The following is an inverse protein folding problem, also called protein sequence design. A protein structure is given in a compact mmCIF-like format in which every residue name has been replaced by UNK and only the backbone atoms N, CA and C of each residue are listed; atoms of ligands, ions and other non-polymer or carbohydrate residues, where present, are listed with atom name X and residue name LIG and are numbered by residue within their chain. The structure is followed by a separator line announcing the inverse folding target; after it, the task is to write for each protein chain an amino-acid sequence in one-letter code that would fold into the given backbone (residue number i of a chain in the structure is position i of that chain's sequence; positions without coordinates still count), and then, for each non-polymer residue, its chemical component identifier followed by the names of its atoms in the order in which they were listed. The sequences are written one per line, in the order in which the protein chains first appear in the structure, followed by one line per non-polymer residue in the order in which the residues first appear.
data_IF_643789838191
#
_entry.id   IF_643789838191
#
_cell.length_a   1.000
_cell.length_b   1.000
_cell.length_c   1.000
_cell.angle_alpha   90.00
_cell.angle_beta   90.00
_cell.angle_gamma   90.00
#
_symmetry.space_group_name_H-M   'P 1'
#
loop_
_entity.id
_entity.type
_entity.pdbx_description
1 polymer ?
#
# COMPACT_ATOMS: atom_id res chain seq x y z
N UNK A 1 -49.18 -0.21 -26.73
CA UNK A 1 -48.06 -0.50 -25.80
C UNK A 1 -47.25 0.80 -26.10
N UNK A 2 -47.38 1.54 -24.64
CA UNK A 2 -46.32 2.62 -24.47
C UNK A 2 -45.71 2.51 -23.40
N UNK A 3 -44.02 2.72 -22.94
CA UNK A 3 -43.28 1.53 -22.20
C UNK A 3 -42.84 3.27 -21.01
N UNK A 4 -43.47 3.42 -20.13
CA UNK A 4 -43.13 4.55 -19.00
C UNK A 4 -42.39 3.91 -18.27
N UNK A 5 -41.05 3.94 -18.73
CA UNK A 5 -39.71 3.58 -17.63
C UNK A 5 -39.82 4.82 -16.77
N UNK A 6 -39.98 4.62 -15.26
CA UNK A 6 -39.98 5.69 -13.98
C UNK A 6 -38.29 5.42 -13.34
N UNK A 7 -37.38 6.23 -13.64
CA UNK A 7 -36.44 6.18 -13.29
C UNK A 7 -36.42 7.43 -12.24
N UNK A 8 -35.59 7.00 -11.15
CA UNK A 8 -35.08 7.34 -9.96
C UNK A 8 -36.63 8.13 -8.99
N UNK A 9 -36.45 7.26 -7.89
CA UNK A 9 -36.90 7.82 -6.57
C UNK A 9 -35.82 8.41 -5.70
N UNK A 10 -35.88 9.91 -5.99
CA UNK A 10 -35.90 10.73 -5.05
C UNK A 10 -37.01 11.29 -4.56
N UNK A 11 -37.05 11.12 -3.23
CA UNK A 11 -38.71 11.71 -2.67
C UNK A 11 -37.82 13.10 -1.69
N UNK A 12 -37.79 14.59 -1.83
CA UNK A 12 -37.13 15.28 -1.60
C UNK A 12 -38.71 15.66 -0.53
N UNK A 13 -37.82 16.05 0.90
CA UNK A 13 -38.90 16.04 2.14
C UNK A 13 -38.40 17.80 2.10
N UNK A 14 -39.63 18.18 2.13
CA UNK A 14 -39.31 19.70 2.85
C UNK A 14 -40.06 19.45 3.80
N UNK A 15 -38.72 20.60 4.86
CA UNK A 15 -38.05 20.37 6.20
C UNK A 15 -38.79 22.28 6.33
N UNK A 16 -39.98 22.39 6.85
CA UNK A 16 -40.40 23.62 7.06
C UNK A 16 -40.45 24.05 8.43
N UNK A 17 -39.82 24.76 8.86
CA UNK A 17 -39.45 25.46 10.45
C UNK A 17 -37.76 25.55 10.74
N UNK A 18 -37.23 26.69 10.48
CA UNK A 18 -35.67 26.91 11.40
C UNK A 18 -35.99 27.52 12.40
N UNK A 19 -36.40 27.51 13.53
CA UNK A 19 -36.26 28.18 14.76
C UNK A 19 -34.69 28.18 14.69
N UNK A 20 -34.10 29.67 15.08
CA UNK A 20 -32.96 29.94 15.00
C UNK A 20 -32.69 29.75 17.06
N UNK A 21 -32.48 28.84 17.18
CA UNK A 21 -31.35 28.62 18.53
C UNK A 21 -30.10 27.85 18.98
N UNK A 22 -28.86 28.58 18.94
CA UNK A 22 -27.81 28.17 19.66
C UNK A 22 -27.50 26.63 19.60
N UNK A 23 -26.09 26.56 18.97
CA UNK A 23 -24.73 26.11 19.74
C UNK A 23 -24.86 24.11 19.11
N UNK A 24 -24.92 23.85 18.06
CA UNK A 24 -25.04 22.63 17.79
C UNK A 24 -23.08 22.02 17.81
N UNK A 25 -23.01 21.91 19.14
CA UNK A 25 -21.63 20.81 19.28
C UNK A 25 -21.85 19.57 18.18
N UNK A 26 -20.69 18.92 17.60
CA UNK A 26 -21.49 18.12 16.32
C UNK A 26 -21.83 16.89 17.10
N UNK A 27 -22.99 16.25 16.99
CA UNK A 27 -23.27 15.05 16.92
C UNK A 27 -22.77 13.74 16.61
N UNK A 28 -21.90 13.44 17.69
CA UNK A 28 -20.94 12.16 17.21
C UNK A 28 -22.31 10.94 16.78
N UNK A 29 -22.14 10.19 15.37
CA UNK A 29 -22.81 9.43 15.06
C UNK A 29 -22.18 7.78 15.80
N UNK A 30 -23.07 7.39 16.96
CA UNK A 30 -22.26 6.06 17.63
C UNK A 30 -22.92 4.77 17.09
N UNK A 31 -22.12 4.20 16.08
CA UNK A 31 -22.81 3.26 15.63
C UNK A 31 -22.68 1.76 16.26
N UNK A 32 -23.59 1.30 16.60
CA UNK A 32 -23.82 -0.02 17.58
C UNK A 32 -23.30 -1.50 16.97
N UNK A 33 -22.89 -1.65 15.78
CA UNK A 33 -22.54 -2.66 15.74
C UNK A 33 -21.01 -2.87 15.41
N UNK A 34 -20.23 -1.63 16.02
CA UNK A 34 -18.62 -2.19 15.71
C UNK A 34 -17.85 -2.91 17.55
N UNK A 35 -18.72 -3.33 18.28
CA UNK A 35 -18.41 -4.07 19.37
C UNK A 35 -18.24 -5.92 18.90
N UNK A 36 -18.87 -5.86 18.04
CA UNK A 36 -18.80 -7.68 17.56
C UNK A 36 -17.65 -8.05 17.13
N UNK A 37 -16.82 -7.01 16.69
CA UNK A 37 -15.47 -7.72 15.86
C UNK A 37 -14.53 -7.47 16.61
N UNK A 38 -14.54 -7.12 18.36
CA UNK A 38 -13.57 -7.33 19.52
C UNK A 38 -13.76 -8.84 19.37
N UNK A 39 -13.54 -10.15 18.34
CA UNK A 39 -13.49 -11.15 19.00
C UNK A 39 -11.71 -11.18 19.05
N UNK A 40 -11.00 -12.04 20.02
CA UNK A 40 -10.08 -12.25 19.47
C UNK A 40 -9.36 -13.07 18.68
N UNK A 41 -9.47 -12.56 17.61
CA UNK A 41 -8.65 -13.08 15.99
C UNK A 41 -7.53 -12.26 16.36
N UNK A 42 -6.28 -13.59 16.25
CA UNK A 42 -5.14 -13.15 16.31
C UNK A 42 -4.90 -11.87 15.31
N UNK A 43 -4.80 -10.65 16.19
CA UNK A 43 -4.30 -9.79 15.26
C UNK A 43 -3.40 -9.56 14.85
N UNK A 44 -2.71 -10.58 13.73
CA UNK A 44 -1.77 -10.60 12.66
C UNK A 44 -1.87 -9.22 12.27
N UNK A 45 -0.44 -8.34 12.45
CA UNK A 45 -0.60 -6.94 12.30
C UNK A 45 -0.55 -6.79 10.70
N UNK A 46 -1.52 -5.75 9.52
CA UNK A 46 -1.39 -5.53 8.84
C UNK A 46 0.20 -5.43 7.96
N UNK A 47 1.00 -5.12 9.11
CA UNK A 47 2.37 -5.51 8.46
C UNK A 47 3.05 -6.69 8.41
N UNK A 48 3.03 -7.52 9.27
CA UNK A 48 3.12 -8.89 9.11
C UNK A 48 2.51 -9.66 7.69
N UNK A 49 1.52 -9.17 7.50
CA UNK A 49 0.55 -9.78 6.06
C UNK A 49 1.01 -9.48 4.99
N UNK A 50 1.68 -7.87 4.95
CA UNK A 50 1.57 -7.43 3.31
C UNK A 50 3.13 -7.08 3.36
N UNK A 51 4.12 -6.88 4.19
CA UNK A 51 5.62 -6.39 3.78
C UNK A 51 6.14 -7.81 3.66
N UNK A 52 6.05 -9.32 3.63
CA UNK A 52 6.29 -10.23 3.03
C UNK A 52 5.89 -10.08 1.23
N UNK A 53 5.08 -9.50 0.96
CA UNK A 53 4.73 -9.21 -0.29
C UNK A 53 5.60 -8.05 -1.02
N UNK A 54 5.73 -7.01 -0.06
CA UNK A 54 6.54 -5.84 -0.84
C UNK A 54 7.95 -6.56 -1.07
N UNK A 55 8.63 -7.08 0.32
CA UNK A 55 10.04 -7.64 0.24
C UNK A 55 10.57 -8.39 -0.80
N UNK A 56 9.11 -9.40 -1.23
CA UNK A 56 9.12 -10.20 -2.45
C UNK A 56 9.25 -9.78 -3.83
N UNK A 57 8.45 -8.28 -4.05
CA UNK A 57 8.74 -7.10 -5.17
C UNK A 57 10.05 -6.69 -5.01
N UNK A 58 10.48 -6.18 -4.06
CA UNK A 58 11.63 -5.15 -4.02
C UNK A 58 12.75 -6.65 -4.48
N UNK A 59 12.83 -7.98 -3.64
CA UNK A 59 13.92 -8.39 -4.26
C UNK A 59 13.99 -9.24 -5.91
N UNK A 60 12.82 -9.60 -6.55
CA UNK A 60 12.47 -9.50 -7.73
C UNK A 60 13.15 -8.65 -8.90
N UNK A 61 12.70 -7.07 -7.81
CA UNK A 61 13.52 -5.65 -8.61
C UNK A 61 15.09 -5.90 -8.60
N UNK A 62 15.56 -6.31 -7.18
CA UNK A 62 16.97 -6.37 -7.33
C UNK A 62 17.62 -7.19 -8.47
N UNK A 63 16.63 -8.53 -8.38
CA UNK A 63 17.87 -9.70 -9.19
C UNK A 63 16.64 -9.15 -10.91
N UNK A 64 16.71 -8.67 -11.29
CA UNK A 64 15.97 -8.34 -12.35
C UNK A 64 14.92 -9.40 -13.00
N UNK A 65 14.58 -9.87 -11.73
CA UNK A 65 12.94 -11.02 -12.13
C UNK A 65 11.94 -10.26 -12.44
N UNK A 66 10.86 -11.21 -12.87
CA UNK A 66 9.69 -9.92 -13.17
C UNK A 66 9.13 -10.63 -11.60
N UNK A 67 8.27 -8.99 -11.47
CA UNK A 67 7.63 -8.83 -10.62
C UNK A 67 6.26 -9.23 -10.59
N UNK A 68 5.50 -10.33 -9.55
CA UNK A 68 4.43 -10.58 -9.65
C UNK A 68 2.98 -10.26 -9.12
N UNK A 69 3.73 -8.56 -8.86
CA UNK A 69 2.24 -7.85 -8.17
C UNK A 69 1.83 -6.87 -9.60
N UNK A 70 0.98 -6.10 -9.82
CA UNK A 70 0.91 -5.44 -10.63
C UNK A 70 1.68 -3.93 -9.44
N UNK A 71 1.40 -2.91 -10.30
CA UNK A 71 2.02 -1.43 -9.54
C UNK A 71 0.61 -1.18 -8.62
N UNK A 72 -0.23 -1.41 -8.90
CA UNK A 72 -1.48 -0.80 -8.25
C UNK A 72 -2.25 -1.56 -6.49
N UNK A 73 -1.33 -2.56 -6.59
CA UNK A 73 -1.50 -3.53 -5.69
C UNK A 73 -0.25 -3.15 -4.52
N UNK A 74 0.82 -2.75 -5.18
CA UNK A 74 1.81 -2.87 -4.24
C UNK A 74 1.82 -1.13 -3.90
N UNK A 75 1.07 -0.18 -4.42
CA UNK A 75 0.66 0.88 -4.07
C UNK A 75 -0.26 0.95 -2.77
N UNK A 76 -0.90 -0.09 -3.06
CA UNK A 76 -2.55 -0.28 -1.88
C UNK A 76 -1.58 -0.89 -0.64
N UNK A 77 -0.59 -1.27 -1.00
CA UNK A 77 0.30 -2.68 0.11
C UNK A 77 1.17 -1.24 0.98
N UNK A 78 1.67 -0.56 0.40
CA UNK A 78 1.84 0.57 1.18
C UNK A 78 1.02 1.64 2.22
N UNK A 79 0.08 1.76 1.36
CA UNK A 79 -1.22 2.42 1.89
C UNK A 79 -1.58 1.79 2.63
N UNK A 80 -1.64 0.52 2.93
CA UNK A 80 -2.42 0.22 4.00
C UNK A 80 -1.12 0.27 5.95
N UNK A 81 -0.16 -0.42 5.40
CA UNK A 81 1.01 -0.49 5.89
C UNK A 81 1.06 1.45 6.85
N UNK A 82 0.66 2.50 5.78
CA UNK A 82 1.07 3.34 6.32
C UNK A 82 0.01 4.08 6.87
N UNK A 83 -1.61 3.62 6.62
CA UNK A 83 -2.55 3.84 7.39
C UNK A 83 -2.67 3.27 9.01
N UNK A 84 -1.78 2.25 9.04
CA UNK A 84 -1.18 1.86 10.50
C UNK A 84 -0.33 2.53 11.25
N UNK A 85 -0.09 3.43 10.90
CA UNK A 85 0.87 3.91 11.17
C UNK A 85 2.83 3.27 11.42
N UNK A 86 2.60 2.18 10.56
CA UNK A 86 4.05 1.11 10.62
C UNK A 86 5.07 1.76 9.56
N UNK A 87 5.27 3.37 9.08
CA UNK A 87 5.89 3.50 8.09
C UNK A 87 7.23 3.40 8.52
N UNK A 88 7.40 3.79 9.74
CA UNK A 88 8.70 3.99 10.17
C UNK A 88 9.78 2.43 10.02
N UNK A 89 9.41 1.34 10.25
CA UNK A 89 8.89 -0.08 10.28
C UNK A 89 9.78 -0.27 8.51
N UNK A 90 8.33 -0.15 7.99
CA UNK A 90 8.31 -0.31 6.28
C UNK A 90 9.88 0.63 5.58
N UNK A 91 10.24 1.90 6.05
CA UNK A 91 11.25 2.16 5.74
C UNK A 91 12.41 1.95 6.62
N UNK A 92 12.42 1.42 7.44
CA UNK A 92 13.70 0.48 8.44
C UNK A 92 14.20 -0.61 7.34
N UNK A 93 13.00 -1.61 7.28
CA UNK A 93 13.07 -2.81 6.61
C UNK A 93 13.61 -2.47 5.18
N UNK A 94 13.44 -1.44 4.28
CA UNK A 94 13.12 -1.29 2.90
C UNK A 94 15.13 -0.75 2.91
N UNK A 95 15.16 -0.12 3.94
CA UNK A 95 16.54 0.97 3.89
C UNK A 95 17.45 -0.61 4.16
N UNK A 96 17.29 -1.91 5.02
CA UNK A 96 17.62 -2.67 5.60
C UNK A 96 18.34 -3.77 3.87
N UNK A 97 17.04 -3.67 3.31
CA UNK A 97 17.19 -5.18 2.42
C UNK A 97 17.97 -4.13 1.08
N UNK A 98 18.13 -3.17 0.95
CA UNK A 98 18.69 -2.39 0.12
C UNK A 98 20.64 -2.57 -0.03
N UNK A 99 21.12 -1.93 1.75
CA UNK A 99 22.10 -2.03 2.15
C UNK A 99 22.83 -3.31 2.16
N UNK A 100 21.78 -4.39 2.31
CA UNK A 100 22.28 -5.96 2.13
C UNK A 100 22.13 -6.29 0.98
N UNK A 101 21.78 -5.56 -0.03
CA UNK A 101 21.69 -5.89 -1.70
C UNK A 101 23.07 -5.36 -1.92
N UNK A 102 23.36 -4.36 -1.65
CA UNK A 102 24.80 -3.02 -2.06
C UNK A 102 26.12 -4.11 -1.69
N UNK A 103 25.72 -4.63 -0.38
CA UNK A 103 27.19 -4.90 0.29
C UNK A 103 27.45 -6.64 -0.38
N UNK A 104 26.22 -7.21 -0.96
CA UNK A 104 26.27 -8.24 -1.44
C UNK A 104 26.79 -8.27 -3.00
N UNK A 105 27.09 -6.56 -3.49
CA UNK A 105 27.27 -6.43 -4.89
C UNK A 105 28.90 -6.77 -4.93
N UNK A 106 29.42 -5.56 -3.65
CA UNK A 106 30.77 -5.44 -3.65
C UNK A 106 31.83 -6.82 -4.35
N UNK A 107 31.49 -7.96 -3.51
CA UNK A 107 32.75 -9.04 -3.53
C UNK A 107 32.59 -9.39 -5.27
N UNK A 108 31.48 -9.09 -5.96
CA UNK A 108 31.06 -9.18 -7.58
C UNK A 108 32.61 -8.20 -8.26
N UNK A 109 32.31 -6.81 -7.80
CA UNK A 109 32.77 -5.95 -8.62
C UNK A 109 34.57 -6.28 -7.72
N UNK A 110 34.42 -6.99 -6.96
CA UNK A 110 36.09 -7.05 -6.58
C UNK A 110 37.19 -8.38 -7.36
N UNK A 111 35.86 -9.53 -7.26
CA UNK A 111 35.92 -10.53 -8.39
C UNK A 111 36.47 -9.90 -9.80
N UNK A 112 35.63 -9.33 -10.27
CA UNK A 112 35.82 -8.82 -12.00
C UNK A 112 36.47 -7.25 -11.86
N UNK A 113 37.23 -7.32 -11.63
CA UNK A 113 37.36 -5.56 -12.12
C UNK A 113 37.06 -5.53 -13.66
N UNK A 114 36.51 -4.01 -13.20
CA UNK A 114 36.28 -3.74 -14.71
C UNK A 114 37.27 -3.34 -16.40
N UNK A 115 38.52 -3.82 -16.02
CA UNK A 115 39.06 -4.51 -17.13
C UNK A 115 38.92 -5.82 -17.54
N UNK A 116 38.18 -6.69 -17.46
CA UNK A 116 37.74 -7.90 -17.88
C UNK A 116 36.05 -7.42 -19.11
N UNK A 117 35.72 -6.54 -18.95
CA UNK A 117 34.46 -6.05 -19.04
C UNK A 117 34.69 -5.51 -20.50
N UNK A 118 36.19 -4.78 -21.25
CA UNK A 118 36.03 -4.34 -22.72
C UNK A 118 36.24 -5.51 -23.48
N UNK A 119 35.06 -5.79 -24.30
CA UNK A 119 35.76 -6.40 -25.62
C UNK A 119 36.94 -5.53 -26.02
N UNK A 120 37.83 -6.26 -26.33
CA UNK A 120 39.26 -5.74 -26.79
C UNK A 120 38.93 -4.88 -28.41
N UNK A 121 38.73 -3.97 -28.54
CA UNK A 121 38.68 -3.12 -29.92
C UNK A 121 39.90 -4.06 -30.28
N UNK A 122 39.51 -4.70 -31.62
CA UNK A 122 40.24 -5.54 -33.05
C UNK A 122 40.12 -4.21 -33.75
N UNK A 123 41.65 -3.48 -33.97
CA UNK A 123 42.06 -3.18 -34.83
C UNK A 123 42.13 -3.84 -36.50
N UNK A 124 41.11 -2.98 -37.19
CA UNK A 124 41.16 -3.69 -38.36
C UNK A 124 41.60 -2.29 -39.47
#
# INVERSE_FOLDING_TARGET
MEVNASLNGYKKSNLSGFSEKTSVAAKRISLKALTSFNEPSQHISVFESVWPKLKRATIAVFQNAPVEYTLEELYRYVEDVCAQKMLVDLYSDLKLLMRDFVEGLLPIFIKYPFHMILPSASPA
#
